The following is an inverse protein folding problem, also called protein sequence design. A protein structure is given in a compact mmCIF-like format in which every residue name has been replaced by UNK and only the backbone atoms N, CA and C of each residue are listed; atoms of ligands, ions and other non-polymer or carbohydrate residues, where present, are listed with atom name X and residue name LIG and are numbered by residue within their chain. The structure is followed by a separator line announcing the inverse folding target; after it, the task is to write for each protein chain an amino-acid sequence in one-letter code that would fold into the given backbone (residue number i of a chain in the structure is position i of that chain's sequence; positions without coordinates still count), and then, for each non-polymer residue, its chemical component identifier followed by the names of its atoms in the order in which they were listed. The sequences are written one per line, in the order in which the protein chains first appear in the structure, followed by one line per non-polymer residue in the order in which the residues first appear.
data_IF_419205103623
#
_entry.id   IF_419205103623
#
_cell.length_a   1.000
_cell.length_b   1.000
_cell.length_c   1.000
_cell.angle_alpha   90.00
_cell.angle_beta   90.00
_cell.angle_gamma   90.00
#
_symmetry.space_group_name_H-M   'P 1'
#
loop_
_entity.id
_entity.type
_entity.pdbx_description
1 polymer ?
#
# COMPACT_ATOMS: atom_id res chain seq x y z
N UNK A 1 14.53 -4.81 15.04
CA UNK A 1 14.20 -4.41 16.14
C UNK A 1 14.68 -5.14 17.21
N UNK A 2 15.34 -5.06 18.22
CA UNK A 2 15.47 -5.33 19.41
C UNK A 2 14.13 -4.73 20.46
N UNK A 3 13.63 -5.84 21.55
CA UNK A 3 13.08 -5.37 22.54
C UNK A 3 14.31 -5.80 24.05
N UNK A 4 14.35 -4.58 24.80
CA UNK A 4 15.26 -4.65 25.93
C UNK A 4 15.06 -5.03 27.01
N UNK A 5 15.10 -5.69 28.09
CA UNK A 5 14.60 -5.83 29.31
C UNK A 5 14.46 -4.19 29.80
N UNK A 6 14.98 -2.98 29.64
CA UNK A 6 14.81 -1.91 30.56
C UNK A 6 13.64 -1.15 28.90
N UNK A 7 12.47 -1.47 28.89
CA UNK A 7 11.28 -0.71 27.71
C UNK A 7 12.02 0.37 26.66
N UNK A 8 12.82 -0.24 25.91
CA UNK A 8 13.14 0.75 24.81
C UNK A 8 13.52 -0.47 24.01
N UNK A 9 12.73 -0.33 22.29
CA UNK A 9 13.00 -0.63 21.42
C UNK A 9 14.54 -0.29 20.82
N UNK A 10 15.05 -1.04 19.96
CA UNK A 10 16.44 -0.57 19.48
C UNK A 10 16.78 -0.65 17.76
N UNK A 11 16.71 -0.32 17.00
CA UNK A 11 16.90 -0.56 15.47
C UNK A 11 18.39 -0.60 15.27
N UNK A 12 18.58 -1.68 14.52
CA UNK A 12 19.70 -2.14 13.72
C UNK A 12 19.59 -2.61 12.15
N UNK A 13 20.31 -2.12 11.64
CA UNK A 13 20.31 -3.10 10.06
C UNK A 13 21.24 -3.99 9.86
N UNK A 14 21.01 -5.00 9.57
CA UNK A 14 21.66 -6.41 8.44
C UNK A 14 22.00 -5.84 7.45
N UNK A 15 23.53 -5.27 6.59
CA UNK A 15 24.24 -5.11 5.63
C UNK A 15 24.60 -6.16 5.36
N UNK A 16 24.17 -6.26 3.94
CA UNK A 16 24.58 -7.41 3.03
C UNK A 16 24.84 -7.38 1.98
N UNK A 17 26.80 -7.67 1.70
CA UNK A 17 27.41 -6.92 0.57
C UNK A 17 27.66 -8.43 -0.50
N UNK A 18 27.81 -7.89 -1.84
CA UNK A 18 28.18 -9.31 -2.47
C UNK A 18 29.64 -9.85 -1.99
N UNK A 19 30.34 -8.92 -1.70
CA UNK A 19 31.90 -9.39 -1.07
C UNK A 19 32.09 -9.95 0.37
N UNK A 20 31.48 -9.61 0.66
CA UNK A 20 31.25 -10.16 2.33
C UNK A 20 30.64 -11.71 2.59
N UNK A 21 31.53 -12.53 3.52
CA UNK A 21 30.99 -13.63 4.32
C UNK A 21 30.02 -13.58 5.37
N UNK A 22 29.74 -12.86 5.74
CA UNK A 22 28.75 -12.42 6.67
C UNK A 22 28.04 -11.62 7.04
N UNK A 23 26.57 -11.04 7.35
CA UNK A 23 26.55 -10.17 7.10
C UNK A 23 26.92 -9.25 8.10
N UNK A 24 27.01 -7.57 8.38
CA UNK A 24 27.42 -6.87 9.19
C UNK A 24 26.42 -6.58 9.46
N UNK A 25 26.39 -6.51 11.51
CA UNK A 25 24.94 -5.86 12.26
C UNK A 25 25.85 -4.47 12.67
N UNK A 26 24.94 -3.46 12.26
CA UNK A 26 24.99 -1.83 12.67
C UNK A 26 24.18 -1.25 13.00
N UNK A 27 24.36 -1.09 14.87
CA UNK A 27 23.02 -0.11 15.47
C UNK A 27 22.49 1.11 14.40
N UNK A 28 21.70 1.38 14.66
CA UNK A 28 21.29 2.78 14.04
C UNK A 28 20.67 3.44 15.14
N UNK A 29 19.47 3.39 15.99
CA UNK A 29 18.88 3.66 16.83
C UNK A 29 18.16 3.45 18.60
N UNK A 30 17.96 4.15 19.17
CA UNK A 30 17.01 3.81 20.49
C UNK A 30 15.71 4.36 19.56
N UNK A 31 14.14 3.62 20.14
CA UNK A 31 13.25 4.04 19.68
C UNK A 31 12.77 5.87 20.13
N UNK A 32 13.21 6.14 21.52
CA UNK A 32 13.42 6.90 22.46
C UNK A 32 13.91 8.07 21.97
N UNK A 33 15.11 7.83 20.51
CA UNK A 33 15.80 8.92 20.23
C UNK A 33 15.12 9.61 18.96
N UNK A 34 14.51 8.55 18.54
CA UNK A 34 13.40 9.26 17.22
C UNK A 34 12.00 9.72 17.78
N UNK A 35 11.19 8.94 19.11
CA UNK A 35 10.29 9.80 19.89
C UNK A 35 10.95 11.28 20.00
N UNK A 36 11.99 11.53 20.85
CA UNK A 36 12.39 12.98 21.09
C UNK A 36 12.61 13.76 20.20
N UNK A 37 12.34 13.83 18.61
CA UNK A 37 12.21 14.11 17.56
C UNK A 37 10.90 14.93 17.42
N UNK A 38 10.06 14.44 18.34
CA UNK A 38 8.40 14.88 18.45
C UNK A 38 7.84 14.83 16.96
N UNK A 39 8.00 14.09 15.91
CA UNK A 39 7.52 14.06 14.89
C UNK A 39 6.25 13.91 14.83
N UNK A 40 5.42 14.62 14.89
CA UNK A 40 3.79 14.32 15.02
C UNK A 40 3.53 13.88 13.73
N UNK A 41 3.86 13.84 12.67
CA UNK A 41 3.28 13.59 11.45
C UNK A 41 4.20 12.76 10.29
N UNK A 42 4.04 11.78 9.48
CA UNK A 42 4.82 10.94 8.84
C UNK A 42 5.98 11.94 7.60
N UNK A 43 5.19 13.12 7.19
CA UNK A 43 5.95 13.67 6.27
C UNK A 43 6.81 14.84 6.76
N UNK A 44 6.78 14.78 8.20
CA UNK A 44 7.94 16.23 8.99
C UNK A 44 9.00 14.57 8.91
N UNK A 45 9.29 14.24 8.52
CA UNK A 45 10.79 12.90 8.59
C UNK A 45 11.15 13.90 7.28
N UNK A 46 10.72 14.35 6.29
CA UNK A 46 11.13 15.10 5.22
C UNK A 46 11.40 16.54 5.59
N UNK A 47 11.09 17.25 6.09
CA UNK A 47 11.20 18.79 6.85
C UNK A 47 12.14 18.86 6.79
N UNK A 48 12.94 20.29 6.43
CA UNK A 48 14.16 20.57 6.63
C UNK A 48 14.23 20.59 7.79
N UNK A 49 13.44 21.34 9.08
CA UNK A 49 14.28 21.33 10.62
C UNK A 49 14.17 19.59 11.43
N UNK A 50 14.08 18.62 10.31
CA UNK A 50 14.05 17.28 11.25
C UNK A 50 14.34 16.49 10.07
N UNK A 51 14.72 16.41 8.89
CA UNK A 51 15.64 15.56 8.44
C UNK A 51 16.76 15.65 8.60
N UNK A 52 17.66 16.49 8.89
CA UNK A 52 18.99 15.98 9.13
C UNK A 52 19.11 14.82 10.48
N UNK A 53 18.48 15.29 11.70
CA UNK A 53 18.18 14.44 12.72
C UNK A 53 17.72 13.17 12.43
N UNK A 54 16.77 12.79 11.80
CA UNK A 54 16.58 11.91 10.74
C UNK A 54 17.52 10.86 10.09
N UNK A 55 18.39 11.57 9.22
CA UNK A 55 19.37 10.59 8.17
C UNK A 55 20.49 10.72 9.34
N UNK A 56 21.04 11.49 10.54
CA UNK A 56 22.08 10.79 11.32
C UNK A 56 21.32 9.89 12.33
N UNK A 57 20.48 9.71 12.50
CA UNK A 57 19.59 8.10 12.79
C UNK A 57 19.59 6.86 12.07
N UNK A 58 19.32 7.37 10.75
CA UNK A 58 19.06 6.10 10.11
C UNK A 58 19.87 5.94 9.01
N UNK A 59 20.84 6.82 8.18
CA UNK A 59 21.33 6.87 6.93
C UNK A 59 22.99 6.64 7.40
N UNK A 60 23.62 7.87 8.30
CA UNK A 60 24.87 8.13 8.43
C UNK A 60 25.48 6.56 8.34
N UNK A 61 24.99 6.04 9.94
CA UNK A 61 25.28 4.68 10.28
C UNK A 61 25.88 3.95 9.00
N UNK A 62 24.99 4.04 7.99
CA UNK A 62 24.87 3.38 6.50
C UNK A 62 26.20 3.32 5.76
N UNK A 63 26.30 5.02 5.28
CA UNK A 63 26.89 6.00 4.26
C UNK A 63 28.19 5.10 3.82
N UNK A 64 29.34 4.81 4.82
CA UNK A 64 30.20 3.99 4.51
C UNK A 64 29.94 2.47 4.63
N UNK A 65 29.11 2.22 4.24
CA UNK A 65 28.70 0.79 3.52
C UNK A 65 28.59 0.67 2.07
N UNK A 66 27.93 1.58 1.67
CA UNK A 66 27.18 1.52 0.28
C UNK A 66 27.75 2.17 -0.62
N UNK A 67 28.26 2.16 -1.86
CA UNK A 67 28.84 2.95 -2.88
C UNK A 67 27.93 3.85 -3.58
N UNK A 68 28.40 4.88 -3.60
CA UNK A 68 27.24 6.27 -4.91
C UNK A 68 27.02 5.47 -5.87
N UNK A 69 25.35 5.70 -6.09
CA UNK A 69 25.09 4.79 -7.68
C UNK A 69 24.55 3.70 -7.52
N UNK A 70 25.07 2.99 -6.01
CA UNK A 70 24.67 1.45 -5.73
C UNK A 70 23.52 1.62 -5.80
N UNK A 71 22.57 0.24 -6.08
CA UNK A 71 21.55 -0.46 -6.02
C UNK A 71 21.24 -0.75 -4.57
N UNK A 72 20.43 0.07 -3.41
CA UNK A 72 20.00 -0.80 -2.13
C UNK A 72 18.37 -1.54 -1.82
N UNK A 73 18.93 -2.50 -1.80
CA UNK A 73 17.95 -3.47 -1.34
C UNK A 73 17.39 -3.41 -0.07
N UNK A 74 16.36 -2.81 0.32
CA UNK A 74 16.10 -2.91 1.87
C UNK A 74 14.45 -3.55 2.24
N UNK A 75 14.46 -3.92 3.54
CA UNK A 75 13.52 -4.37 4.38
C UNK A 75 13.46 -3.62 5.48
N UNK A 76 12.13 -2.52 5.64
CA UNK A 76 12.17 -1.74 6.71
C UNK A 76 11.48 -2.50 7.90
N UNK A 77 11.25 -2.05 9.02
CA UNK A 77 10.61 -2.92 10.29
C UNK A 77 9.66 -1.64 10.81
N UNK A 78 8.84 -1.86 11.59
CA UNK A 78 8.04 -0.95 12.54
C UNK A 78 8.01 0.05 12.66
N UNK A 79 8.67 0.99 12.87
CA UNK A 79 8.62 2.69 12.66
C UNK A 79 8.93 2.66 11.25
N UNK A 80 9.64 2.12 10.88
CA UNK A 80 10.70 2.25 9.46
C UNK A 80 9.34 1.87 8.01
N UNK A 81 8.54 1.45 8.46
CA UNK A 81 7.34 1.54 7.36
C UNK A 81 6.82 2.59 6.79
N UNK A 82 6.75 4.02 7.72
CA UNK A 82 6.63 5.13 7.27
C UNK A 82 7.13 6.14 6.90
N UNK A 83 9.06 5.29 6.24
CA UNK A 83 9.55 5.73 6.33
C UNK A 83 9.92 5.60 4.84
N UNK A 84 9.77 6.12 3.67
CA UNK A 84 10.46 6.24 2.40
C UNK A 84 12.14 6.72 2.14
N UNK A 85 13.14 5.82 2.02
CA UNK A 85 14.10 6.73 2.38
C UNK A 85 14.88 7.25 1.24
N UNK A 86 14.60 7.01 0.08
CA UNK A 86 14.73 7.71 -1.02
C UNK A 86 14.17 9.32 -1.09
N UNK A 87 13.60 9.50 -0.14
CA UNK A 87 12.82 10.90 -0.12
C UNK A 87 13.53 11.84 0.95
N UNK A 88 14.26 11.07 1.57
CA UNK A 88 14.95 12.30 2.26
C UNK A 88 15.72 12.68 2.18
N UNK A 89 15.79 14.44 2.14
CA UNK A 89 16.52 15.23 1.78
C UNK A 89 18.03 15.72 2.00
N UNK A 90 18.72 15.80 1.26
CA UNK A 90 20.13 16.21 1.77
C UNK A 90 20.05 17.84 2.02
N UNK A 91 21.56 17.94 2.66
CA UNK A 91 22.19 19.36 3.08
C UNK A 91 21.83 20.34 1.54
N UNK A 92 22.46 19.48 0.53
CA UNK A 92 22.52 20.22 -1.08
C UNK A 92 20.84 20.18 -1.30
N UNK A 93 20.28 19.70 -1.03
CA UNK A 93 18.82 19.89 -1.30
C UNK A 93 18.58 18.78 -2.40
N UNK A 94 19.48 18.02 -2.46
CA UNK A 94 18.61 16.57 -3.43
C UNK A 94 18.53 15.61 -2.43
N UNK A 95 18.28 14.36 -2.61
CA UNK A 95 17.70 13.83 -2.05
C UNK A 95 18.20 11.99 -1.83
N UNK A 96 18.24 12.06 -1.09
CA UNK A 96 18.95 9.93 -0.93
C UNK A 96 18.34 9.05 -2.32
N UNK A 97 17.70 9.51 -2.73
CA UNK A 97 16.66 8.42 -4.23
C UNK A 97 17.73 9.17 -5.51
N UNK A 98 18.51 10.51 -5.04
CA UNK A 98 18.91 10.82 -6.29
C UNK A 98 20.56 10.41 -6.54
N UNK A 99 21.18 9.80 -5.27
CA UNK A 99 22.51 9.21 -5.31
C UNK A 99 22.54 7.82 -5.08
N UNK A 100 21.42 6.93 -4.93
CA UNK A 100 21.17 5.85 -4.41
C UNK A 100 19.88 4.97 -5.16
N UNK A 101 20.49 3.82 -5.69
CA UNK A 101 18.98 3.07 -6.44
C UNK A 101 17.94 2.57 -5.35
N UNK A 102 17.34 2.96 -4.65
CA UNK A 102 16.58 2.13 -3.61
C UNK A 102 15.30 1.19 -4.20
N UNK A 103 15.52 -0.23 -3.46
CA UNK A 103 14.86 -0.90 -3.77
C UNK A 103 14.03 -1.54 -2.50
N UNK A 104 12.54 -1.02 -2.34
CA UNK A 104 11.78 -1.58 -1.47
C UNK A 104 10.98 -2.99 -1.20
N UNK A 105 11.18 -3.68 -0.64
CA UNK A 105 11.19 -5.14 -0.24
C UNK A 105 9.89 -5.09 0.94
N UNK A 106 9.67 -6.29 0.67
CA UNK A 106 8.42 -6.92 1.62
C UNK A 106 8.82 -8.06 2.84
N UNK A 107 9.97 -8.32 1.90
CA UNK A 107 11.01 -9.21 2.62
C UNK A 107 12.27 -9.89 1.69
N UNK A 108 13.70 -9.58 2.55
CA UNK A 108 14.94 -9.77 2.09
C UNK A 108 14.68 -11.78 1.11
N UNK A 109 13.57 -12.34 1.45
CA UNK A 109 13.61 -13.77 0.77
C UNK A 109 13.07 -13.34 -1.22
N UNK A 110 12.56 -12.56 -1.49
CA UNK A 110 12.57 -12.01 -2.61
C UNK A 110 13.61 -11.75 -3.55
N UNK A 111 14.75 -11.34 -2.75
CA UNK A 111 16.02 -11.42 -3.42
C UNK A 111 16.29 -12.97 -4.83
N UNK A 112 15.86 -13.79 -3.73
CA UNK A 112 16.89 -15.36 -3.89
C UNK A 112 15.60 -15.33 -5.26
N UNK A 113 14.42 -14.98 -5.02
CA UNK A 113 13.49 -15.52 -5.96
C UNK A 113 13.51 -14.56 -8.02
N UNK A 114 14.60 -13.02 -7.16
CA UNK A 114 14.82 -12.58 -8.75
C UNK A 114 16.02 -13.32 -9.58
N UNK A 115 16.36 -14.05 -9.54
CA UNK A 115 17.47 -14.73 -10.11
C UNK A 115 16.83 -16.04 -11.08
N UNK A 116 15.08 -16.22 -10.54
CA UNK A 116 14.40 -16.75 -11.82
C UNK A 116 14.34 -16.31 -12.52
N UNK A 117 13.92 -16.72 -13.83
CA UNK A 117 13.27 -16.38 -15.30
C UNK A 117 12.42 -15.41 -14.56
N UNK A 118 12.15 -14.10 -15.58
CA UNK A 118 11.06 -13.30 -15.02
C UNK A 118 9.45 -13.62 -15.21
N UNK A 119 8.82 -13.56 -14.54
CA UNK A 119 7.13 -14.03 -14.60
C UNK A 119 6.86 -13.69 -16.03
N UNK A 120 6.24 -14.52 -16.63
CA UNK A 120 5.38 -13.80 -17.92
C UNK A 120 3.98 -13.49 -17.93
N UNK A 121 3.63 -12.20 -17.67
CA UNK A 121 1.92 -11.80 -17.66
C UNK A 121 1.84 -11.84 -19.07
N UNK A 122 1.05 -12.62 -19.73
CA UNK A 122 0.12 -13.09 -20.62
C UNK A 122 -0.25 -11.70 -21.78
N UNK A 123 -1.39 -11.15 -20.45
CA UNK A 123 -2.71 -10.33 -21.40
C UNK A 123 -2.46 -9.02 -20.67
N UNK A 124 -2.80 -7.41 -21.29
CA UNK A 124 -2.78 -6.61 -20.77
C UNK A 124 -4.25 -6.26 -20.51
N UNK A 125 -4.70 -7.01 -19.37
CA UNK A 125 -5.92 -6.81 -18.71
C UNK A 125 -5.60 -6.05 -17.44
N UNK A 126 -6.58 -5.46 -17.10
CA UNK A 126 -6.70 -4.20 -15.72
C UNK A 126 -8.33 -4.21 -15.32
N UNK A 127 -8.07 -4.11 -14.29
CA UNK A 127 -9.19 -3.93 -13.37
C UNK A 127 -8.98 -2.64 -12.50
N UNK A 128 -10.05 -1.81 -12.97
CA UNK A 128 -9.79 -0.43 -11.60
C UNK A 128 -11.04 -0.51 -11.07
N UNK A 129 -10.86 0.08 -9.42
CA UNK A 129 -11.80 0.15 -8.38
C UNK A 129 -11.99 1.92 -8.38
N UNK A 130 -13.11 2.65 -8.00
CA UNK A 130 -13.29 4.35 -7.80
C UNK A 130 -14.59 4.39 -8.04
N UNK A 131 -14.67 5.73 -7.28
CA UNK A 131 -16.06 6.08 -6.80
C UNK A 131 -17.17 5.57 -6.53
N UNK A 132 -16.84 4.54 -5.55
CA UNK A 132 -17.73 3.12 -4.64
C UNK A 132 -19.18 4.00 -4.08
N UNK A 133 -19.80 3.29 -4.21
CA UNK A 133 -20.97 3.47 -3.56
C UNK A 133 -21.22 2.94 -2.04
N UNK A 134 -20.45 3.34 -0.73
CA UNK A 134 -20.35 2.82 0.17
C UNK A 134 -21.81 2.49 0.84
N UNK A 135 -22.70 3.12 0.47
CA UNK A 135 -24.44 3.41 1.02
C UNK A 135 -25.34 2.71 0.22
N UNK A 136 -24.82 1.77 -0.56
CA UNK A 136 -25.76 0.80 -1.69
C UNK A 136 -26.89 0.13 -0.76
N UNK A 137 -27.79 0.07 -0.94
CA UNK A 137 -29.21 -0.37 -0.78
C UNK A 137 -28.72 -1.49 -0.84
N UNK A 138 -29.97 -2.53 0.16
CA UNK A 138 -29.74 -4.07 0.33
C UNK A 138 -30.04 -4.98 -1.31
N UNK A 139 -31.36 -3.96 -1.66
CA UNK A 139 -31.65 -4.77 -3.30
C UNK A 139 -30.57 -5.07 -3.80
N UNK A 140 -30.19 -3.94 -4.58
CA UNK A 140 -28.94 -3.33 -5.00
C UNK A 140 -27.73 -4.25 -5.11
N UNK A 141 -27.32 -4.78 -3.59
CA UNK A 141 -26.41 -5.78 -3.27
C UNK A 141 -26.58 -6.86 -3.18
N UNK A 142 -28.07 -7.20 -3.14
CA UNK A 142 -28.44 -8.40 -3.57
C UNK A 142 -28.47 -9.04 -5.25
N UNK A 143 -28.71 -8.28 -5.58
CA UNK A 143 -28.92 -7.68 -7.37
C UNK A 143 -27.48 -7.79 -7.62
N UNK A 144 -26.85 -7.30 -7.24
CA UNK A 144 -25.13 -7.54 -7.41
C UNK A 144 -24.37 -8.81 -7.05
N UNK A 145 -24.79 -9.47 -5.94
CA UNK A 145 -23.87 -10.63 -5.38
C UNK A 145 -24.24 -11.54 -6.28
N UNK A 146 -25.70 -12.28 -6.66
CA UNK A 146 -26.42 -12.87 -7.49
C UNK A 146 -25.28 -13.04 -9.27
N UNK A 147 -24.46 -11.81 -9.37
CA UNK A 147 -23.89 -12.12 -10.66
C UNK A 147 -22.67 -12.56 -10.52
N UNK A 148 -21.81 -13.08 -9.27
CA UNK A 148 -20.83 -13.56 -8.77
C UNK A 148 -21.10 -15.14 -8.44
N UNK A 149 -20.45 -16.22 -9.07
CA UNK A 149 -20.69 -17.69 -8.00
C UNK A 149 -19.20 -17.60 -7.25
N UNK A 150 -19.15 -17.36 -6.26
CA UNK A 150 -18.02 -17.39 -4.95
C UNK A 150 -18.78 -18.68 -4.24
N UNK A 151 -19.04 -20.10 -4.87
CA UNK A 151 -19.14 -21.16 -4.21
C UNK A 151 -17.34 -22.16 -4.10
N UNK A 152 -17.01 -22.04 -3.05
CA UNK A 152 -15.63 -22.55 -2.22
C UNK A 152 -14.65 -21.42 -2.28
N UNK A 153 -14.91 -20.11 -2.10
CA UNK A 153 -14.59 -18.94 -1.71
C UNK A 153 -14.53 -18.28 -0.44
N UNK A 154 -15.56 -19.03 0.02
CA UNK A 154 -16.70 -18.67 1.34
C UNK A 154 -16.40 -19.21 2.66
N UNK A 155 -15.02 -19.10 3.17
CA UNK A 155 -14.74 -19.81 4.32
C UNK A 155 -15.66 -18.75 5.55
N UNK A 156 -16.15 -19.55 6.54
CA UNK A 156 -16.79 -18.71 7.53
C UNK A 156 -16.27 -17.74 8.08
N UNK A 157 -16.05 -16.60 7.69
CA UNK A 157 -16.16 -15.36 7.92
C UNK A 157 -16.07 -15.36 9.37
N UNK A 158 -15.24 -15.05 10.54
CA UNK A 158 -15.31 -14.18 12.04
C UNK A 158 -16.15 -13.41 11.87
N UNK A 159 -16.51 -13.04 13.00
CA UNK A 159 -17.55 -11.70 13.32
C UNK A 159 -17.04 -10.12 12.30
N UNK A 160 -17.63 -9.88 11.88
CA UNK A 160 -18.13 -8.64 10.91
C UNK A 160 -17.26 -7.22 11.84
N UNK A 161 -16.48 -6.64 11.39
CA UNK A 161 -15.83 -5.27 11.86
C UNK A 161 -16.92 -4.73 11.96
N UNK A 162 -17.13 -3.57 13.08
CA UNK A 162 -18.02 -2.81 12.98
C UNK A 162 -17.54 -1.22 13.22
N UNK A 163 -17.89 -0.46 13.05
CA UNK A 163 -17.71 1.50 14.05
C UNK A 163 -18.80 2.19 14.09
N UNK A 164 -18.42 3.16 14.39
CA UNK A 164 -19.54 4.25 14.83
C UNK A 164 -19.37 5.26 13.62
N UNK A 165 -19.11 5.42 12.49
CA UNK A 165 -19.18 6.54 11.78
C UNK A 165 -19.32 5.60 10.38
N UNK A 166 -20.05 6.19 8.89
CA UNK A 166 -19.92 5.64 8.01
C UNK A 166 -19.05 6.25 7.19
N UNK A 167 -18.44 4.99 6.06
CA UNK A 167 -17.42 5.66 5.26
C UNK A 167 -18.03 6.49 3.87
N UNK A 168 -17.41 7.72 3.78
CA UNK A 168 -18.24 8.95 2.81
C UNK A 168 -17.76 8.78 1.34
N UNK A 169 -18.52 8.90 0.64
CA UNK A 169 -18.00 8.86 -0.85
C UNK A 169 -17.14 9.70 -1.29
N UNK A 170 -16.02 9.50 -2.02
CA UNK A 170 -15.01 9.92 -2.62
C UNK A 170 -15.11 10.38 -3.86
N UNK A 171 -15.40 11.67 -4.09
CA UNK A 171 -15.66 12.04 -5.99
C UNK A 171 -14.17 12.34 -6.30
N UNK A 172 -13.31 12.38 -5.51
CA UNK A 172 -11.89 12.07 -6.26
C UNK A 172 -11.29 11.10 -6.88
N UNK A 173 -11.90 9.51 -5.97
CA UNK A 173 -11.38 8.26 -7.08
C UNK A 173 -12.17 8.31 -8.06
N UNK A 174 -13.56 8.50 -8.31
CA UNK A 174 -14.33 8.26 -9.55
C UNK A 174 -13.41 9.19 -10.53
N UNK A 175 -12.91 10.08 -10.79
CA UNK A 175 -12.00 10.95 -11.52
C UNK A 175 -11.15 10.23 -11.69
N UNK A 176 -9.95 9.80 -10.97
CA UNK A 176 -9.11 9.32 -10.90
C UNK A 176 -9.15 7.80 -11.69
N UNK A 177 -10.32 7.20 -11.26
CA UNK A 177 -10.34 6.07 -11.78
C UNK A 177 -10.92 5.76 -13.44
N UNK A 178 -11.80 6.84 -13.35
CA UNK A 178 -12.09 7.14 -15.07
C UNK A 178 -10.94 7.28 -15.67
N UNK A 179 -10.49 8.37 -15.27
CA UNK A 179 -8.95 8.99 -15.94
C UNK A 179 -7.78 7.36 -16.66
N UNK A 180 -7.47 6.85 -15.43
CA UNK A 180 -6.82 5.93 -15.56
C UNK A 180 -7.41 4.62 -16.62
N UNK A 181 -8.49 4.14 -16.34
CA UNK A 181 -9.02 3.34 -17.17
C UNK A 181 -9.30 3.89 -18.68
N UNK A 182 -9.25 4.97 -18.95
CA UNK A 182 -8.98 5.89 -20.39
C UNK A 182 -7.57 5.56 -20.45
N UNK A 183 -6.96 6.02 -20.07
CA UNK A 183 -5.38 5.99 -20.60
C UNK A 183 -5.07 4.63 -20.85
N UNK A 184 -5.06 3.34 -20.04
CA UNK A 184 -4.71 1.88 -20.21
C UNK A 184 -5.55 1.66 -21.62
N UNK A 185 -6.84 2.18 -22.16
CA UNK A 185 -7.61 1.70 -23.12
C UNK A 185 -6.87 1.84 -24.10
N UNK A 186 -6.46 3.38 -23.84
CA UNK A 186 -5.80 4.37 -25.02
C UNK A 186 -4.61 3.51 -25.08
N UNK A 187 -3.72 2.84 -24.23
CA UNK A 187 -2.25 1.53 -24.47
C UNK A 187 -3.13 0.45 -25.14
N UNK A 188 -4.17 -0.24 -25.31
CA UNK A 188 -4.78 -1.27 -25.71
C UNK A 188 -4.92 -2.14 -24.96
N UNK A 189 -5.16 -1.74 -23.76
CA UNK A 189 -5.33 -2.81 -22.42
C UNK A 189 -7.11 -2.78 -22.47
N UNK A 190 -7.37 -4.21 -21.95
CA UNK A 190 -8.18 -4.66 -21.94
C UNK A 190 -8.61 -4.20 -20.47
N UNK A 191 -9.58 -3.23 -20.62
CA UNK A 191 -9.76 -2.71 -18.49
C UNK A 191 -11.88 -3.08 -18.12
N UNK A 192 -11.52 -3.67 -16.86
CA UNK A 192 -12.81 -3.20 -16.40
C UNK A 192 -13.11 -2.52 -15.48
N UNK A 193 -13.89 -1.70 -15.64
CA UNK A 193 -13.93 -0.43 -14.25
C UNK A 193 -14.94 -0.47 -14.11
N UNK A 194 -14.66 -0.92 -12.14
CA UNK A 194 -15.77 -1.16 -11.84
C UNK A 194 -15.90 0.31 -10.87
N UNK A 195 -17.32 0.71 -10.91
CA UNK A 195 -17.67 2.15 -9.66
C UNK A 195 -18.96 1.97 -9.44
N UNK A 196 -19.21 2.76 -8.24
CA UNK A 196 -20.91 2.87 -8.09
C UNK A 196 -21.09 1.07 -7.14
N UNK A 197 -22.04 1.05 -7.60
CA UNK A 197 -22.71 -0.13 -7.58
C UNK A 197 -21.88 -1.39 -7.88
N UNK A 198 -20.84 -1.46 -8.66
CA UNK A 198 -20.15 -2.26 -9.13
C UNK A 198 -18.94 -2.96 -8.86
N UNK A 199 -18.60 -1.92 -7.85
CA UNK A 199 -17.25 -2.17 -7.24
C UNK A 199 -17.65 -2.50 -5.59
N UNK A 200 -17.87 -3.63 -6.20
CA UNK A 200 -18.96 -4.96 -4.60
C UNK A 200 -17.57 -5.23 -4.58
N UNK A 201 -17.43 -6.17 -3.25
CA UNK A 201 -16.65 -7.16 -2.27
C UNK A 201 -16.38 -8.73 -3.41
N UNK A 202 -17.36 -9.52 -3.59
CA UNK A 202 -17.91 -9.80 -4.85
C UNK A 202 -17.24 -9.76 -5.75
N UNK A 203 -17.19 -8.83 -6.35
CA UNK A 203 -16.44 -8.68 -7.30
C UNK A 203 -14.73 -8.35 -7.12
N UNK A 204 -14.40 -8.33 -6.21
CA UNK A 204 -12.51 -8.38 -5.74
C UNK A 204 -12.68 -10.01 -5.87
N UNK A 205 -13.54 -10.74 -4.71
CA UNK A 205 -13.16 -12.22 -4.62
C UNK A 205 -13.50 -12.77 -5.58
N UNK A 206 -14.18 -12.51 -6.80
CA UNK A 206 -14.23 -13.36 -8.31
C UNK A 206 -12.50 -13.31 -8.65
N UNK A 207 -11.54 -12.04 -8.42
CA UNK A 207 -10.57 -11.95 -9.25
C UNK A 207 -9.86 -13.25 -8.98
N UNK A 208 -9.91 -14.36 -7.30
CA UNK A 208 -8.80 -15.39 -7.16
C UNK A 208 -8.90 -16.28 -8.21
N UNK A 209 -7.42 -16.71 -9.14
CA UNK A 209 -7.29 -17.37 -9.60
C UNK A 209 -7.43 -16.79 -11.22
N UNK A 210 -7.99 -15.57 -11.62
CA UNK A 210 -8.06 -14.84 -12.48
C UNK A 210 -8.22 -13.22 -12.51
N UNK A 211 -6.71 -13.25 -11.74
CA UNK A 211 -6.01 -11.90 -11.52
C UNK A 211 -5.99 -11.14 -13.16
N UNK A 212 -6.56 -10.21 -12.83
CA UNK A 212 -5.58 -9.22 -13.97
C UNK A 212 -4.06 -9.08 -13.62
N UNK A 213 -3.71 -8.58 -14.70
CA UNK A 213 -2.05 -7.64 -15.17
C UNK A 213 -2.08 -6.72 -13.85
N UNK A 214 -2.56 -5.72 -13.75
CA UNK A 214 -2.88 -4.56 -13.15
C UNK A 214 -4.16 -4.47 -12.60
N UNK A 215 -4.13 -4.07 -11.39
CA UNK A 215 -5.35 -4.03 -10.56
C UNK A 215 -4.61 -2.36 -9.88
N UNK A 216 -5.64 -1.46 -9.74
CA UNK A 216 -6.26 0.01 -9.56
C UNK A 216 -7.07 -0.11 -8.67
N UNK A 217 -6.93 0.26 -7.50
CA UNK A 217 -7.78 0.13 -6.16
C UNK A 217 -7.61 1.24 -5.41
N UNK A 218 -8.74 2.35 -5.99
CA UNK A 218 -9.02 3.35 -5.23
C UNK A 218 -10.11 3.47 -4.57
N UNK A 219 -10.25 3.58 -2.84
CA UNK A 219 -11.05 3.23 -1.85
C UNK A 219 -10.61 3.53 -0.66
N UNK A 220 -11.69 3.57 0.79
CA UNK A 220 -10.94 3.50 1.72
C UNK A 220 -10.52 2.53 2.34
N UNK A 221 -9.39 2.54 2.92
CA UNK A 221 -8.50 1.49 3.49
C UNK A 221 -8.99 1.76 5.38
N UNK A 222 -9.10 0.92 5.82
CA UNK A 222 -9.40 0.73 7.57
C UNK A 222 -8.39 -0.14 8.06
N UNK A 223 -8.06 0.09 9.83
CA UNK A 223 -6.94 -0.15 10.16
C UNK A 223 -7.24 -0.12 12.25
N UNK A 224 -7.80 -0.99 12.58
CA UNK A 224 -7.64 -1.47 13.90
C UNK A 224 -6.81 -0.93 14.59
N UNK A 225 -6.08 -0.13 15.82
CA UNK A 225 -5.11 -0.65 16.43
C UNK A 225 -5.59 -1.48 17.65
N UNK A 226 -4.48 -2.18 18.50
CA UNK A 226 -5.10 -3.50 19.24
C UNK A 226 -5.79 -3.28 20.27
N UNK A 227 -5.60 -1.86 20.90
CA UNK A 227 -6.46 -1.11 21.91
C UNK A 227 -8.24 -0.84 21.03
N UNK A 228 -8.70 -0.67 20.03
CA UNK A 228 -9.26 -1.05 19.28
C UNK A 228 -9.97 -2.19 19.01
N UNK A 229 -9.13 -3.03 18.79
CA UNK A 229 -9.80 -4.22 18.67
C UNK A 229 -9.63 -5.28 19.87
N UNK A 230 -8.93 -4.61 20.97
CA UNK A 230 -9.49 -5.40 22.21
C UNK A 230 -10.67 -5.54 22.32
N UNK A 231 -11.74 -4.08 22.00
CA UNK A 231 -13.03 -4.01 22.08
C UNK A 231 -14.30 -4.51 21.62
N UNK A 232 -13.57 -5.43 20.52
CA UNK A 232 -14.29 -6.20 19.54
C UNK A 232 -13.86 -7.92 19.28
N UNK A 233 -15.15 -8.58 20.16
CA UNK A 233 -14.84 -9.79 20.95
C UNK A 233 -14.33 -10.66 20.21
N UNK A 234 -14.36 -10.90 18.88
CA UNK A 234 -13.67 -11.76 17.95
C UNK A 234 -11.96 -11.23 17.70
N UNK A 235 -11.79 -9.83 17.87
CA UNK A 235 -10.44 -9.34 17.79
C UNK A 235 -9.56 -9.63 18.96
N UNK A 236 -10.23 -9.62 19.94
CA UNK A 236 -9.26 -9.71 21.46
C UNK A 236 -8.19 -11.18 21.30
N UNK A 237 -7.65 -10.37 21.89
CA UNK A 237 -5.70 -10.37 21.75
C UNK A 237 -5.39 -11.20 19.97
N UNK A 238 -6.13 -10.58 19.23
CA UNK A 238 -5.07 -10.46 17.92
C UNK A 238 -4.54 -8.90 17.84
N UNK A 239 -2.56 -9.26 17.16
CA UNK A 239 -2.56 -8.18 16.82
C UNK A 239 -1.47 -8.29 15.51
N UNK A 240 -2.07 -9.10 14.75
CA UNK A 240 -2.14 -9.74 13.33
C UNK A 240 -2.26 -8.22 12.45
N UNK A 241 -2.08 -7.55 12.22
CA UNK A 241 -1.80 -6.09 11.22
C UNK A 241 -2.86 -7.17 10.08
N UNK A 242 -3.01 -7.75 9.08
CA UNK A 242 -3.80 -8.64 8.12
C UNK A 242 -5.12 -8.60 8.96
N UNK A 243 -5.56 -9.15 9.91
CA UNK A 243 -6.53 -9.63 10.90
C UNK A 243 -6.83 -8.18 10.90
N UNK A 244 -6.57 -6.94 11.32
CA UNK A 244 -7.19 -5.37 12.14
C UNK A 244 -6.86 -4.75 10.67
N UNK A 245 -6.64 -4.90 9.67
CA UNK A 245 -6.58 -3.82 8.35
C UNK A 245 -7.64 -4.46 6.66
N UNK A 246 -7.97 -3.82 6.43
CA UNK A 246 -8.40 -3.93 4.98
C UNK A 246 -8.97 -2.77 4.22
N UNK A 247 -9.36 -3.22 3.23
CA UNK A 247 -10.33 -2.27 2.17
C UNK A 247 -11.93 -2.55 2.21
N UNK A 248 -12.27 -1.10 1.69
CA UNK A 248 -14.09 -1.54 1.82
C UNK A 248 -14.32 -1.10 0.49
N UNK A 249 -15.67 -1.79 0.00
CA UNK A 249 -16.04 -1.68 -1.30
C UNK A 249 -17.89 -1.36 -0.96
N UNK A 250 -18.35 -1.42 -2.05
CA UNK A 250 -19.79 -1.33 -2.35
C UNK A 250 -20.60 -1.75 -1.39
N UNK A 251 -21.44 -0.83 -0.70
CA UNK A 251 -22.25 -1.22 0.45
C UNK A 251 -21.89 -1.47 1.58
N UNK A 252 -20.60 -0.96 2.00
CA UNK A 252 -19.94 -1.81 3.28
C UNK A 252 -20.56 -1.11 4.08
N UNK A 253 -21.18 0.31 4.38
CA UNK A 253 -21.47 1.03 5.69
C UNK A 253 -22.85 0.29 6.47
N UNK A 254 -23.53 -0.60 5.49
CA UNK A 254 -24.64 -1.89 5.96
C UNK A 254 -24.30 -2.73 7.37
N UNK A 255 -22.98 -3.00 6.73
CA UNK A 255 -22.64 -4.19 7.49
C UNK A 255 -21.54 -3.64 8.14
N UNK A 256 -21.35 -2.54 8.45
CA UNK A 256 -20.00 -1.53 9.31
C UNK A 256 -20.73 -0.98 10.35
N UNK A 257 -22.42 -0.55 9.99
CA UNK A 257 -22.94 0.13 11.04
C UNK A 257 -23.52 -1.43 11.76
N UNK A 258 -23.26 -2.60 11.50
CA UNK A 258 -23.96 -3.64 12.21
C UNK A 258 -25.57 -4.16 11.95
N UNK A 259 -25.95 -3.41 10.75
CA UNK A 259 -26.82 -4.06 10.55
C UNK A 259 -26.86 -5.33 9.45
N UNK A 260 -27.98 -6.28 9.75
CA UNK A 260 -28.21 -7.74 9.21
C UNK A 260 -28.16 -7.71 7.73
N UNK A 261 -27.00 -8.55 7.07
CA UNK A 261 -26.93 -8.59 5.46
C UNK A 261 -27.85 -9.57 5.57
N UNK A 262 -28.60 -10.01 4.01
CA UNK A 262 -29.43 -11.26 3.38
C UNK A 262 -28.26 -12.09 3.11
N UNK A 263 -29.03 -13.39 3.50
CA UNK A 263 -27.86 -14.80 2.99
C UNK A 263 -27.52 -14.03 1.41
N UNK A 264 -25.80 -14.88 1.11
CA UNK A 264 -25.28 -14.99 0.17
C UNK A 264 -24.96 -13.47 0.08
N UNK A 265 -25.23 -12.39 0.37
CA UNK A 265 -24.51 -11.00 0.29
C UNK A 265 -23.21 -10.75 1.14
N UNK A 266 -22.09 -10.36 0.64
CA UNK A 266 -20.97 -9.74 1.30
C UNK A 266 -21.09 -8.65 1.95
N UNK A 267 -20.69 -8.09 3.13
CA UNK A 267 -20.38 -7.12 3.77
C UNK A 267 -19.83 -5.88 3.20
N UNK A 268 -18.85 -5.89 1.71
CA UNK A 268 -18.03 -5.08 1.53
C UNK A 268 -16.95 -4.41 2.26
N UNK A 269 -16.51 -5.27 3.14
CA UNK A 269 -15.92 -5.12 3.99
C UNK A 269 -14.62 -6.67 3.92
N UNK A 270 -13.55 -5.80 3.25
CA UNK A 270 -12.49 -6.94 2.86
C UNK A 270 -11.55 -7.20 3.98
N UNK A 271 -11.03 -7.75 4.36
CA UNK A 271 -10.00 -8.06 6.02
C UNK A 271 -8.66 -8.07 4.76
N UNK A 272 -7.59 -7.82 5.13
CA UNK A 272 -6.09 -8.04 4.31
C UNK A 272 -5.78 -9.54 4.67
N UNK A 273 -6.49 -10.33 5.39
CA UNK A 273 -5.81 -11.87 5.51
C UNK A 273 -7.20 -12.47 4.41
N UNK A 274 -8.38 -12.04 3.95
CA UNK A 274 -8.72 -12.72 3.29
C UNK A 274 -8.12 -12.43 1.64
N UNK A 275 -7.36 -11.16 1.54
CA UNK A 275 -6.72 -11.04 0.30
C UNK A 275 -5.06 -11.87 0.21
N UNK A 276 -5.00 -11.99 1.57
CA UNK A 276 -3.44 -12.64 1.80
C UNK A 276 -4.22 -14.86 1.42
N UNK A 277 -5.24 -14.71 1.25
CA UNK A 277 -5.81 -16.33 0.70
C UNK A 277 -5.74 -15.92 -0.47
N UNK A 278 -6.06 -14.83 -0.98
CA UNK A 278 -6.13 -15.17 -2.74
C UNK A 278 -5.19 -15.99 -3.41
N UNK A 279 -5.64 -16.09 -4.84
CA UNK A 279 -4.63 -16.32 -5.87
C UNK A 279 -4.72 -15.39 -6.98
N UNK A 280 -3.90 -13.99 -6.51
CA UNK A 280 -3.69 -12.98 -7.14
C UNK A 280 -1.94 -12.98 -8.35
N UNK A 281 -1.56 -13.99 -8.44
CA UNK A 281 -0.23 -14.67 -9.05
C UNK A 281 0.26 -14.02 -11.16
N UNK A 282 -1.19 -13.89 -10.90
CA UNK A 282 -1.48 -13.12 -12.28
C UNK A 282 -1.31 -11.81 -12.47
N UNK A 283 -1.18 -11.16 -11.24
CA UNK A 283 -1.37 -9.69 -11.09
C UNK A 283 0.12 -9.03 -10.60
N UNK A 284 0.82 -8.52 -12.08
CA UNK A 284 2.40 -7.92 -12.11
C UNK A 284 2.30 -6.64 -11.11
N UNK A 285 0.90 -5.92 -10.81
CA UNK A 285 1.13 -4.65 -10.33
C UNK A 285 -0.36 -4.23 -9.73
N UNK A 286 -0.43 -4.40 -8.35
CA UNK A 286 -1.00 -3.18 -7.54
C UNK A 286 -0.80 -1.57 -7.26
N UNK A 287 -1.76 -1.13 -7.68
CA UNK A 287 -1.83 0.23 -7.38
C UNK A 287 -2.61 0.32 -6.34
N UNK A 288 -2.46 0.97 -4.79
CA UNK A 288 -3.51 1.23 -3.78
C UNK A 288 -3.76 2.69 -3.60
N UNK A 289 -4.35 3.59 -4.24
CA UNK A 289 -4.82 4.33 -4.13
C UNK A 289 -5.94 4.38 -2.72
N UNK A 290 -5.65 4.18 -1.62
CA UNK A 290 -6.72 3.82 -0.57
C UNK A 290 -6.10 4.20 0.71
N UNK A 291 -5.12 5.31 0.60
CA UNK A 291 -4.32 5.92 2.10
C UNK A 291 -5.33 6.80 2.73
N UNK A 292 -6.59 7.36 2.44
CA UNK A 292 -7.97 7.64 3.32
C UNK A 292 -8.59 6.86 4.23
N UNK A 293 -8.00 6.99 5.65
CA UNK A 293 -8.58 6.10 6.55
C UNK A 293 -9.63 6.98 6.58
N UNK A 294 -11.32 6.93 6.38
CA UNK A 294 -11.88 7.58 6.75
C UNK A 294 -12.31 8.11 8.09
N UNK A 295 -11.67 7.16 9.15
CA UNK A 295 -12.07 7.04 10.66
C UNK A 295 -10.69 6.46 11.38
N UNK A 296 -10.10 6.35 11.17
CA UNK A 296 -8.90 6.10 11.79
C UNK A 296 -7.44 6.79 11.27
N UNK A 297 -6.03 7.04 12.10
CA UNK A 297 -4.96 7.42 11.60
C UNK A 297 -4.44 6.02 11.38
N UNK A 298 -3.94 6.72 9.45
CA UNK A 298 -2.97 5.08 8.67
C UNK A 298 -1.75 5.13 9.40
N UNK A 299 -2.26 3.90 9.96
CA UNK A 299 -0.26 3.35 10.52
C UNK A 299 0.20 2.37 10.37
N UNK A 300 1.68 2.83 10.56
CA UNK A 300 2.66 1.99 10.38
C UNK A 300 2.07 0.05 9.23
N UNK A 301 1.55 -0.33 10.88
CA UNK A 301 0.78 -1.10 10.78
C UNK A 301 -0.45 -1.91 9.42
N UNK A 302 -1.09 -0.85 9.72
CA UNK A 302 -2.29 -1.09 8.81
C UNK A 302 -1.68 -1.09 7.01
N UNK A 303 -0.65 -0.10 6.88
CA UNK A 303 -0.39 -0.60 5.42
C UNK A 303 0.65 -1.89 5.32
N UNK A 304 1.41 -2.01 6.66
CA UNK A 304 2.22 -3.47 6.25
C UNK A 304 0.98 -4.87 6.47
N UNK A 305 0.21 -4.37 7.10
CA UNK A 305 -1.23 -5.99 6.63
C UNK A 305 -1.61 -5.25 5.61
N UNK A 306 -1.79 -4.87 4.69
CA UNK A 306 -1.77 -4.84 3.11
C UNK A 306 -1.22 -5.28 2.65
N UNK A 307 0.26 -4.65 2.71
CA UNK A 307 1.22 -4.86 1.76
C UNK A 307 1.81 -6.32 1.55
N UNK A 308 1.60 -6.89 3.05
CA UNK A 308 2.16 -8.28 3.12
C UNK A 308 1.18 -9.60 2.59
N UNK A 309 -0.22 -8.80 2.91
CA UNK A 309 -1.54 -9.62 1.92
C UNK A 309 -1.58 -9.70 0.76
N UNK A 310 -1.42 -8.52 0.06
CA UNK A 310 -1.12 -8.91 -1.35
C UNK A 310 0.20 -9.84 -2.14
N UNK A 311 1.67 -9.11 -1.50
CA UNK A 311 2.83 -10.26 -1.37
C UNK A 311 2.00 -11.81 -1.70
N UNK A 312 1.44 -12.24 0.04
CA UNK A 312 0.88 -13.40 0.23
C UNK A 312 0.55 -13.90 -1.04
N UNK A 313 -0.20 -13.16 -1.36
CA UNK A 313 -2.01 -13.35 -2.62
C UNK A 313 -0.58 -13.66 -4.15
N UNK A 314 0.63 -13.39 -3.72
CA UNK A 314 1.53 -13.78 -5.10
C UNK A 314 1.54 -12.24 -5.96
N UNK A 315 1.27 -11.04 -5.87
CA UNK A 315 1.50 -10.09 -6.62
C UNK A 315 3.09 -9.37 -6.50
N UNK A 316 3.14 -9.01 -7.83
CA UNK A 316 4.91 -8.34 -8.41
C UNK A 316 5.12 -7.26 -7.56
N UNK A 317 4.56 -6.25 -7.72
CA UNK A 317 4.65 -4.80 -7.14
C UNK A 317 3.03 -4.32 -6.87
N UNK A 318 4.12 -3.59 -5.48
CA UNK A 318 2.64 -2.35 -4.98
C UNK A 318 2.99 -0.79 -5.22
N UNK A 319 2.39 -0.49 -5.72
CA UNK A 319 2.36 1.41 -5.23
C UNK A 319 1.17 1.85 -4.48
N UNK A 320 1.96 2.18 -3.36
CA UNK A 320 0.99 2.82 -2.43
C UNK A 320 1.54 3.93 -2.09
N UNK A 321 0.54 5.04 -1.27
CA UNK A 321 1.03 6.19 -0.27
C UNK A 321 1.43 5.50 0.93
N UNK A 322 2.20 6.19 1.93
CA UNK A 322 2.61 5.82 3.17
C UNK A 322 1.67 6.64 4.67
N UNK A 323 0.58 8.20 3.96
CA UNK A 323 0.08 8.66 4.09
C UNK A 323 -1.05 9.25 3.62
N UNK A 324 -1.99 9.93 3.81
CA UNK A 324 -3.16 10.28 3.18
C UNK A 324 -2.86 11.68 2.53
N UNK A 325 -2.58 11.83 1.25
CA UNK A 325 -2.49 12.90 0.45
C UNK A 325 -3.90 13.59 -0.44
N UNK A 326 -3.38 14.70 -0.41
CA UNK A 326 -4.79 15.51 -1.00
C UNK A 326 -5.07 15.08 -2.07
N UNK A 327 -6.39 14.82 -2.39
CA UNK A 327 -6.96 14.57 -3.63
C UNK A 327 -5.91 15.13 -4.85
N UNK A 328 -5.98 15.95 -4.99
CA UNK A 328 -5.35 16.53 -6.39
C UNK A 328 -3.98 16.46 -6.44
N UNK A 329 -2.95 16.15 -5.74
CA UNK A 329 -1.86 15.82 -5.53
C UNK A 329 -1.78 14.17 -5.94
N UNK A 330 -2.85 13.38 -5.19
CA UNK A 330 -2.71 12.10 -5.45
C UNK A 330 -3.31 11.87 -6.88
N UNK A 331 -4.10 12.57 -8.33
CA UNK A 331 -4.41 12.63 -9.22
C UNK A 331 -3.32 12.86 -10.06
N UNK A 332 -2.36 13.60 -9.82
CA UNK A 332 -1.42 14.19 -10.33
C UNK A 332 -0.32 13.21 -10.42
N UNK A 333 0.19 12.54 -9.32
CA UNK A 333 1.02 11.47 -9.61
C UNK A 333 0.03 10.03 -10.16
N UNK A 334 -0.73 9.66 -9.58
CA UNK A 334 -1.44 9.05 -11.10
C UNK A 334 -1.48 8.90 -12.58
N UNK A 335 -2.17 10.37 -12.28
CA UNK A 335 -2.26 10.67 -14.18
C UNK A 335 -0.49 10.87 -15.01
N UNK A 336 0.40 11.16 -14.09
CA UNK A 336 1.79 11.13 -14.20
C UNK A 336 2.33 9.43 -14.44
N UNK A 337 1.97 9.10 -13.66
CA UNK A 337 2.97 7.71 -13.43
C UNK A 337 2.05 7.15 -14.40
N UNK A 338 1.27 6.56 -14.99
CA UNK A 338 0.38 5.73 -16.05
C UNK A 338 0.90 6.44 -17.02
N UNK A 339 0.80 7.67 -17.35
CA UNK A 339 1.98 8.27 -18.87
C UNK A 339 2.95 7.73 -19.14
N UNK A 340 3.60 7.67 -18.27
CA UNK A 340 4.91 7.61 -18.19
C UNK A 340 5.25 5.79 -18.16
N UNK A 341 4.29 4.86 -17.70
CA UNK A 341 4.18 3.69 -17.46
C UNK A 341 3.95 3.24 -18.76
N UNK A 342 2.81 4.43 -19.78
CA UNK A 342 2.04 3.37 -21.19
C UNK A 342 3.18 3.90 -21.91
N UNK A 343 3.95 4.96 -21.91
CA UNK A 343 4.59 5.66 -23.03
C UNK A 343 5.72 4.46 -24.09
N UNK A 344 6.19 3.59 -23.08
CA UNK A 344 7.23 2.91 -23.54
C UNK A 344 6.37 0.89 -23.71
N UNK A 345 5.20 1.26 -24.17
CA UNK A 345 5.04 -0.06 -24.30
C UNK A 345 4.92 -0.94 -23.26
N UNK A 346 5.48 -2.62 -24.31
CA UNK A 346 6.13 -3.37 -23.19
C UNK A 346 6.99 -3.42 -22.35
N UNK A 347 7.89 -2.79 -22.90
CA UNK A 347 9.47 -2.61 -22.62
C UNK A 347 9.16 -1.01 -21.36
N UNK A 348 8.19 -0.85 -20.76
CA UNK A 348 7.92 -0.12 -19.63
C UNK A 348 8.28 -0.34 -18.44
N UNK A 349 9.40 0.54 -17.62
CA UNK A 349 10.01 0.03 -16.13
C UNK A 349 9.20 1.16 -15.63
N UNK A 350 8.52 0.35 -14.51
CA UNK A 350 7.43 0.70 -13.61
C UNK A 350 8.44 1.54 -12.61
N UNK A 351 9.77 1.14 -12.56
CA UNK A 351 9.99 1.82 -11.70
C UNK A 351 10.52 3.36 -11.79
N UNK A 352 10.80 3.30 -13.20
CA UNK A 352 11.35 4.51 -14.00
C UNK A 352 10.11 5.55 -14.30
N UNK A 353 9.10 4.82 -14.12
CA UNK A 353 7.75 5.39 -14.46
C UNK A 353 6.92 6.22 -12.91
N UNK A 354 7.58 5.07 -12.01
CA UNK A 354 7.59 5.75 -10.43
C UNK A 354 7.74 7.14 -10.67
N UNK A 355 9.07 7.21 -10.49
CA UNK A 355 10.16 8.31 -10.04
C UNK A 355 9.89 9.28 -11.33
N UNK A 356 9.66 8.93 -12.33
CA UNK A 356 9.51 10.29 -12.90
C UNK A 356 7.85 10.91 -12.89
N UNK A 357 6.77 9.76 -11.96
CA UNK A 357 5.70 10.56 -11.86
C UNK A 357 6.04 11.39 -10.15
N UNK A 358 6.91 10.70 -9.26
CA UNK A 358 7.40 11.62 -8.27
C UNK A 358 8.19 12.95 -7.99
N UNK A 359 8.80 13.09 -9.05
CA UNK A 359 9.50 14.35 -9.73
C UNK A 359 8.98 14.75 -10.37
N UNK A 360 7.73 14.82 -11.07
CA UNK A 360 6.35 15.92 -11.49
C UNK A 360 5.78 16.71 -10.46
N UNK A 361 5.33 15.59 -9.28
CA UNK A 361 4.84 15.80 -8.73
C UNK A 361 5.69 16.72 -7.17
N UNK A 362 6.97 16.53 -7.75
CA UNK A 362 7.69 17.08 -6.49
C UNK A 362 8.14 18.44 -7.03
N UNK A 363 8.16 18.96 -8.29
CA UNK A 363 8.40 20.08 -9.14
C UNK A 363 7.23 20.76 -8.97
N UNK A 364 5.90 20.83 -8.72
CA UNK A 364 4.47 20.76 -8.97
C UNK A 364 4.60 21.73 -7.83
N UNK A 365 4.61 20.42 -6.33
CA UNK A 365 4.17 20.96 -4.88
C UNK A 365 5.80 21.00 -4.00
N UNK A 366 6.08 21.47 -3.95
CA UNK A 366 7.29 21.57 -2.93
C UNK A 366 7.46 20.94 -1.53
N UNK A 367 6.05 21.09 -0.75
CA UNK A 367 6.14 20.49 0.47
C UNK A 367 6.20 18.74 0.44
N UNK A 368 7.09 18.35 1.31
CA UNK A 368 7.26 16.53 0.90
C UNK A 368 5.96 16.15 1.28
N UNK A 369 5.27 16.80 1.77
CA UNK A 369 3.88 16.24 2.10
C UNK A 369 3.03 15.71 0.86
N UNK A 370 3.43 16.15 0.02
CA UNK A 370 2.31 15.91 -1.35
C UNK A 370 2.90 14.76 -2.13
N UNK A 371 4.27 14.66 -1.97
CA UNK A 371 5.07 13.62 -3.49
C UNK A 371 6.15 12.35 -2.37
N UNK A 372 6.28 12.71 -1.29
CA UNK A 372 7.59 12.02 -0.15
C UNK A 372 6.67 10.77 0.35
N UNK A 373 5.22 10.89 0.33
CA UNK A 373 4.17 9.78 0.75
C UNK A 373 4.03 7.89 -0.51
N UNK A 374 4.20 8.72 -1.68
CA UNK A 374 4.48 7.63 -2.72
C UNK A 374 5.68 6.48 -2.69
N UNK A 375 5.36 5.29 -2.40
CA UNK A 375 6.25 4.21 -2.36
C UNK A 375 5.91 2.86 -3.64
N UNK A 376 7.05 2.54 -3.92
CA UNK A 376 6.79 1.56 -4.58
C UNK A 376 7.63 -0.08 -4.05
N UNK A 377 6.96 -1.19 -4.11
CA UNK A 377 7.08 -2.56 -3.14
C UNK A 377 7.53 -3.27 -4.18
N UNK A 378 8.49 -3.98 -4.30
CA UNK A 378 8.75 -4.98 -5.34
C UNK A 378 9.05 -5.90 -4.90
#
# INVERSE_FOLDING_TARGET
DFVTKTNGRKYAAFVVQKNQRHPLLKPLFAESQMDSLNIARPDFFYDEDFAPDVLKLLWEPLKGQVAEGATVYYVPSQLLFRVALESLPLADGSLLGDHYNFVRLSSARELLGRKQAPKTYAAKTAVVYGGLNYDMDLLAMQEKAKQYDLSGLLAERGGLLRGDSVYRHLPGTEKEARAIASSLRAGHWDVSLLSGNNGTEESFLRLHGRAPRLLHIATHGFYYTPLEAAKVDYLKGYDDAMLLSGLVFSGCNHAWLGKPLPGGVLSGILQAEDIARMDLRGTEMVVLSACQTGQGRATAEGLYGLQRAFKKAGVGTIVMSLWAVKDKATQDFMTAFYEHLLKNGAQSDKRKAFEAAKKVVREKYKEPYYWAAFVMLD
#
